data_IF_299806878102
#
_entry.id   IF_299806878102
#
_cell.length_a   1.000
_cell.length_b   1.000
_cell.length_c   1.000
_cell.angle_alpha   90.00
_cell.angle_beta   90.00
_cell.angle_gamma   90.00
#
_symmetry.space_group_name_H-M   'P 1'
#
loop_
_entity.id
_entity.type
_entity.pdbx_description
1 polymer ?
#
# COMPACT_ATOMS: atom_id res chain seq x y z
N UNK A 1 2.78 -37.75 51.01
CA UNK A 1 2.18 -36.22 50.86
C UNK A 1 2.58 -35.92 49.91
N UNK A 2 2.02 -36.24 48.65
CA UNK A 2 1.63 -35.80 47.15
C UNK A 2 1.22 -34.43 46.82
N UNK A 3 2.65 -33.24 46.66
CA UNK A 3 2.00 -31.94 46.71
C UNK A 3 2.10 -31.80 45.16
N UNK A 4 0.50 -31.34 44.56
CA UNK A 4 -0.24 -31.15 43.61
C UNK A 4 0.46 -29.82 43.25
N UNK A 5 1.18 -29.59 42.24
CA UNK A 5 1.14 -28.03 41.80
C UNK A 5 1.02 -27.79 40.66
N UNK A 6 0.18 -26.99 41.12
CA UNK A 6 -1.27 -26.68 39.93
C UNK A 6 -0.54 -25.38 39.43
N UNK A 7 0.01 -25.66 38.23
CA UNK A 7 0.31 -24.77 36.87
C UNK A 7 -0.78 -23.59 36.70
N UNK A 8 -1.28 -22.46 36.86
CA UNK A 8 -2.06 -22.02 36.38
C UNK A 8 -1.42 -21.03 34.87
N UNK A 9 -1.56 -22.16 34.08
CA UNK A 9 -1.78 -21.35 32.65
C UNK A 9 -2.26 -19.50 32.57
N UNK A 10 -1.74 -18.45 32.80
CA UNK A 10 -1.91 -17.35 32.44
C UNK A 10 -1.99 -17.26 30.47
N UNK A 11 -3.40 -17.82 29.79
CA UNK A 11 -3.54 -17.63 28.77
C UNK A 11 -3.59 -15.86 28.72
N UNK A 12 -2.39 -15.52 28.27
CA UNK A 12 -2.64 -13.97 27.53
C UNK A 12 -2.93 -13.85 26.48
N UNK A 13 -4.75 -13.23 26.43
CA UNK A 13 -5.25 -12.80 25.70
C UNK A 13 -4.81 -11.36 25.39
N UNK A 14 -3.96 -11.64 23.96
CA UNK A 14 -3.39 -10.08 23.56
C UNK A 14 -4.78 -9.84 22.86
N UNK A 15 -5.26 -8.96 23.57
CA UNK A 15 -6.47 -7.92 22.88
C UNK A 15 -6.06 -6.76 21.68
N UNK A 16 -6.95 -7.29 20.98
CA UNK A 16 -6.34 -6.61 19.71
C UNK A 16 -6.55 -4.88 19.98
N UNK A 17 -5.38 -4.61 19.44
CA UNK A 17 -5.59 -2.90 19.75
C UNK A 17 -6.67 -2.24 18.80
N UNK A 18 -7.57 -1.54 19.28
CA UNK A 18 -8.33 -0.14 18.57
C UNK A 18 -7.92 0.53 17.74
N UNK A 19 -8.28 1.44 16.72
CA UNK A 19 -7.91 2.74 16.39
C UNK A 19 -7.67 3.28 17.45
N UNK A 20 -8.72 3.13 18.49
CA UNK A 20 -8.60 4.17 19.24
C UNK A 20 -7.36 4.15 20.29
N UNK A 21 -7.20 3.09 20.47
CA UNK A 21 -6.09 2.36 21.60
C UNK A 21 -4.64 2.98 20.67
N UNK A 22 -4.52 3.10 19.77
CA UNK A 22 -3.36 3.53 18.53
C UNK A 22 -2.83 4.97 18.49
N UNK A 23 -4.36 5.89 18.60
CA UNK A 23 -3.78 7.06 18.43
C UNK A 23 -4.03 7.44 19.85
N UNK A 24 -4.45 7.08 20.77
CA UNK A 24 -3.77 7.53 21.96
C UNK A 24 -2.37 7.11 22.90
N UNK A 25 -1.70 6.25 22.00
CA UNK A 25 -0.02 5.93 22.10
C UNK A 25 0.57 7.14 21.48
N UNK A 26 -0.15 7.90 20.70
CA UNK A 26 0.80 8.54 19.87
C UNK A 26 0.79 10.19 19.81
N UNK A 27 -0.18 10.72 20.63
CA UNK A 27 -0.76 11.95 20.97
C UNK A 27 0.32 12.48 21.30
N UNK A 28 1.35 12.48 22.19
CA UNK A 28 2.43 13.38 22.03
C UNK A 28 3.77 13.46 21.20
N UNK A 29 3.64 12.71 20.02
CA UNK A 29 4.23 12.71 18.87
C UNK A 29 3.88 13.85 18.00
N UNK A 30 4.45 14.89 17.58
CA UNK A 30 3.96 16.19 16.86
C UNK A 30 4.64 15.89 15.60
N UNK A 31 3.31 15.93 14.13
CA UNK A 31 3.81 16.16 13.10
C UNK A 31 3.48 14.49 12.84
N UNK A 32 3.18 14.28 11.35
CA UNK A 32 2.58 13.52 10.27
C UNK A 32 3.77 12.58 10.20
N UNK A 33 4.98 12.97 9.77
CA UNK A 33 6.18 12.06 9.25
C UNK A 33 6.47 11.27 10.58
N UNK A 34 6.37 12.15 12.01
CA UNK A 34 6.85 11.02 13.07
C UNK A 34 5.72 10.36 13.52
N UNK A 35 4.90 10.49 13.68
CA UNK A 35 3.72 9.98 13.89
C UNK A 35 3.59 8.82 12.49
N UNK A 36 3.95 8.56 11.23
CA UNK A 36 4.22 7.99 10.28
C UNK A 36 5.55 6.46 10.19
N UNK A 37 6.43 7.72 11.08
CA UNK A 37 7.67 6.75 11.71
C UNK A 37 7.26 5.42 12.68
N UNK A 38 6.49 6.33 13.68
CA UNK A 38 6.19 5.60 15.02
C UNK A 38 4.83 4.52 14.37
N UNK A 39 4.22 4.38 13.77
CA UNK A 39 3.14 3.44 13.52
C UNK A 39 3.77 2.69 12.32
N UNK A 40 4.98 2.83 11.73
CA UNK A 40 5.12 1.79 10.34
C UNK A 40 6.10 1.39 11.60
N UNK A 41 6.90 0.99 12.51
CA UNK A 41 8.15 0.59 13.76
C UNK A 41 6.65 0.14 14.46
N UNK A 42 5.61 0.42 14.74
CA UNK A 42 4.70 -0.60 15.36
C UNK A 42 4.30 -1.73 14.91
N UNK A 43 4.03 -1.40 13.55
CA UNK A 43 3.59 -3.01 12.94
C UNK A 43 4.85 -3.61 11.90
N UNK A 44 6.21 -3.69 12.52
CA UNK A 44 7.53 -4.44 12.05
C UNK A 44 6.89 -5.77 13.05
N UNK A 45 7.13 -6.95 12.00
CA UNK A 45 6.20 -8.58 11.96
C UNK A 45 5.25 -8.53 12.04
N UNK A 46 4.42 -7.54 11.79
CA UNK A 46 2.74 -8.21 11.33
C UNK A 46 2.85 -8.88 10.36
N UNK A 47 2.00 -9.85 9.92
CA UNK A 47 1.84 -11.23 8.60
C UNK A 47 2.17 -10.62 7.37
N UNK A 48 2.23 -10.79 6.57
CA UNK A 48 1.79 -10.58 5.08
C UNK A 48 0.59 -11.29 4.58
N UNK A 49 -0.41 -10.52 3.69
CA UNK A 49 -1.45 -11.73 3.19
C UNK A 49 -1.73 -10.85 1.60
N UNK A 50 -0.80 -11.77 0.69
CA UNK A 50 -1.08 -11.65 -0.68
C UNK A 50 -2.17 -11.58 -1.14
N UNK A 51 -3.36 -11.46 -0.61
CA UNK A 51 -4.74 -11.14 -1.02
C UNK A 51 -5.53 -10.26 -1.20
N UNK A 52 -4.22 -9.11 -0.32
CA UNK A 52 -4.88 -7.72 -0.18
C UNK A 52 -6.17 -7.77 0.77
N UNK A 53 -5.85 -7.93 1.81
CA UNK A 53 -6.44 -8.52 3.20
C UNK A 53 -8.12 -6.94 3.70
N UNK A 54 -8.06 -6.53 2.82
CA UNK A 54 -8.95 -5.16 2.98
C UNK A 54 -10.02 -4.47 2.14
N UNK A 55 -11.34 -4.62 2.37
CA UNK A 55 -12.58 -4.44 1.55
C UNK A 55 -13.47 -3.13 1.38
N UNK A 56 -14.70 -3.86 1.01
CA UNK A 56 -15.38 -2.35 1.14
C UNK A 56 -16.53 -3.47 2.81
N UNK A 57 -16.00 -3.86 3.43
CA UNK A 57 -16.83 -4.07 4.86
C UNK A 57 -17.94 -5.30 4.37
N UNK A 58 -18.54 -5.47 5.55
CA UNK A 58 -19.44 -6.50 5.57
C UNK A 58 -21.16 -6.18 4.45
N UNK A 59 -21.03 -5.36 4.21
CA UNK A 59 -22.03 -4.60 3.05
C UNK A 59 -21.77 -4.87 1.78
N UNK A 60 -20.24 -5.22 1.52
CA UNK A 60 -19.46 -4.77 0.37
C UNK A 60 -19.91 -6.25 -0.71
N UNK A 61 -20.58 -5.33 -1.80
CA UNK A 61 -21.03 -6.01 -3.45
C UNK A 61 -20.06 -6.91 -3.77
N UNK A 62 -18.66 -6.95 -4.17
CA UNK A 62 -17.54 -7.66 -3.89
C UNK A 62 -16.95 -8.18 -3.20
N UNK A 63 -16.38 -7.57 -2.76
CA UNK A 63 -15.66 -7.98 -1.34
C UNK A 63 -15.44 -7.13 0.12
N UNK A 64 -16.63 -8.41 0.52
CA UNK A 64 -16.26 -7.90 2.36
C UNK A 64 -15.63 -8.20 3.39
N UNK A 65 -14.54 -8.00 3.11
CA UNK A 65 -13.14 -8.27 3.83
C UNK A 65 -13.20 -6.81 4.50
N UNK A 66 -12.69 -7.29 5.48
CA UNK A 66 -13.07 -5.55 6.82
C UNK A 66 -12.66 -4.26 6.19
N UNK A 67 -13.16 -3.20 5.87
CA UNK A 67 -12.44 -1.84 5.91
C UNK A 67 -11.01 -1.43 5.89
N UNK A 68 -10.83 -2.31 7.51
CA UNK A 68 -9.33 -2.32 7.78
C UNK A 68 -8.94 -3.08 9.04
N UNK A 69 -7.77 -3.56 9.18
CA UNK A 69 -7.44 -4.54 10.21
C UNK A 69 -5.78 -3.92 10.38
N UNK A 70 -5.00 -4.84 11.53
CA UNK A 70 -4.05 -4.68 12.26
C UNK A 70 -3.17 -5.87 12.24
N UNK A 71 -3.97 -6.96 11.93
CA UNK A 71 -2.92 -8.34 11.69
C UNK A 71 -2.12 -8.82 10.70
N UNK A 72 -2.11 -8.19 9.80
CA UNK A 72 -1.83 -8.55 8.17
C UNK A 72 -2.29 -7.24 7.21
N UNK A 73 -1.35 -7.10 6.35
CA UNK A 73 -0.83 -6.29 5.41
C UNK A 73 -0.43 -6.48 3.72
N UNK A 74 -0.69 -6.49 2.74
CA UNK A 74 0.21 -6.07 1.75
C UNK A 74 0.54 -5.00 1.21
N UNK A 75 1.03 -4.43 0.30
CA UNK A 75 2.46 -3.53 0.51
C UNK A 75 1.38 -1.96 0.65
N UNK A 76 0.31 -1.93 0.06
CA UNK A 76 -0.91 -0.80 0.13
C UNK A 76 -1.54 -0.79 1.17
N UNK A 77 -2.05 -1.73 1.57
CA UNK A 77 -2.51 -1.84 2.89
C UNK A 77 -2.39 -1.04 4.31
N UNK A 78 -0.94 -1.28 4.35
CA UNK A 78 0.21 -1.17 5.33
C UNK A 78 0.78 0.16 5.29
N UNK A 79 0.59 1.05 3.84
CA UNK A 79 0.78 2.20 3.69
C UNK A 79 -0.25 3.13 3.99
N UNK A 80 -1.66 2.85 3.73
CA UNK A 80 -2.73 3.63 3.79
C UNK A 80 -3.11 3.18 5.25
N UNK A 81 -3.28 2.10 6.13
CA UNK A 81 -3.14 2.40 7.51
C UNK A 81 -2.45 2.82 8.09
N UNK A 82 -0.91 2.93 7.94
CA UNK A 82 -0.07 3.70 8.71
C UNK A 82 -0.05 5.40 8.54
N UNK A 83 -0.59 5.26 7.06
CA UNK A 83 -0.92 7.26 7.29
C UNK A 83 -1.93 7.30 7.46
N UNK A 84 -2.90 7.14 7.14
CA UNK A 84 -4.08 7.22 8.15
C UNK A 84 -3.99 7.82 9.39
N UNK A 85 -3.66 6.59 10.39
CA UNK A 85 -3.65 6.56 12.00
C UNK A 85 -2.59 7.88 11.89
N UNK A 86 -1.65 7.88 11.17
CA UNK A 86 -0.41 9.12 11.41
C UNK A 86 -1.53 10.32 11.19
N UNK A 87 -2.22 10.67 10.45
CA UNK A 87 -3.22 11.86 10.40
C UNK A 87 -4.02 11.65 11.02
N UNK A 88 -4.76 10.56 11.82
CA UNK A 88 -5.63 11.04 12.62
C UNK A 88 -5.76 11.68 13.85
N UNK A 89 -6.86 11.91 14.04
CA UNK A 89 -6.76 12.53 15.82
C UNK A 89 -7.78 11.35 16.59
N UNK A 90 -8.29 10.89 15.68
CA UNK A 90 -9.90 9.55 16.71
C UNK A 90 -10.16 8.81 15.60
N UNK A 91 -10.96 7.87 15.88
CA UNK A 91 -11.25 7.01 14.97
C UNK A 91 -12.46 7.02 14.10
N UNK A 92 -12.56 8.26 14.41
CA UNK A 92 -14.13 9.13 13.05
C UNK A 92 -12.97 9.45 11.77
N UNK A 93 -11.81 10.55 12.53
CA UNK A 93 -10.78 10.79 11.93
C UNK A 93 -10.13 9.46 11.20
N UNK A 94 -10.05 8.60 11.46
CA UNK A 94 -9.08 7.38 10.93
C UNK A 94 -10.08 6.99 9.76
N UNK A 95 -11.79 6.58 10.28
CA UNK A 95 -12.62 6.37 9.23
C UNK A 95 -12.11 6.98 7.85
N UNK A 96 -12.42 8.34 8.34
CA UNK A 96 -12.83 9.58 6.90
C UNK A 96 -11.72 9.29 6.01
N UNK A 97 -10.27 9.66 6.52
CA UNK A 97 -8.96 9.33 5.83
C UNK A 97 -8.70 8.21 5.30
N UNK A 98 -8.92 6.90 6.08
CA UNK A 98 -8.59 5.76 5.43
C UNK A 98 -9.85 5.15 3.57
N UNK A 99 -11.13 5.76 4.23
CA UNK A 99 -11.85 5.81 2.87
C UNK A 99 -11.53 6.51 2.06
N UNK A 100 -10.67 8.01 2.06
CA UNK A 100 -10.47 8.99 1.29
C UNK A 100 -8.83 8.57 0.48
N UNK A 101 -7.77 8.07 1.30
CA UNK A 101 -7.06 7.74 0.54
C UNK A 101 -6.71 6.17 -0.11
N UNK A 102 -8.14 5.73 -0.39
CA UNK A 102 -8.64 4.40 -0.61
C UNK A 102 -9.48 4.27 -1.41
N UNK A 103 -10.30 4.98 -1.67
CA UNK A 103 -11.64 5.25 -2.33
C UNK A 103 -11.85 6.80 -3.06
N UNK A 104 -12.39 6.62 -4.30
CA UNK A 104 -12.47 7.72 -5.33
C UNK A 104 -13.54 8.55 -3.91
N UNK A 105 -13.28 10.05 -3.83
CA UNK A 105 -13.67 10.84 -2.63
C UNK A 105 -14.15 9.81 -1.61
N UNK A 106 -13.67 8.75 -0.86
CA UNK A 106 -13.95 8.24 0.01
C UNK A 106 -15.20 7.47 0.66
N UNK A 107 -16.12 7.17 -1.02
CA UNK A 107 -17.38 6.53 -1.16
C UNK A 107 -16.63 4.84 -1.39
N UNK A 108 -16.91 3.90 -0.36
CA UNK A 108 -16.52 2.82 -0.05
C UNK A 108 -17.63 2.35 -1.47
N UNK A 109 -17.17 1.80 -2.74
CA UNK A 109 -17.15 0.69 -3.59
C UNK A 109 -16.19 0.25 -4.45
N UNK A 110 -16.37 -1.17 -5.10
CA UNK A 110 -15.40 -1.80 -5.49
C UNK A 110 -14.31 -0.85 -6.76
N UNK A 111 -15.33 -0.61 -7.80
CA UNK A 111 -14.58 0.10 -8.76
C UNK A 111 -14.11 1.21 -8.85
N UNK A 112 -15.02 2.32 -7.17
CA UNK A 112 -13.85 3.40 -7.09
C UNK A 112 -13.01 3.18 -6.58
N UNK A 113 -12.67 1.71 -5.53
CA UNK A 113 -11.32 1.71 -4.84
C UNK A 113 -9.85 1.93 -5.93
N UNK A 114 -9.03 2.56 -5.39
CA UNK A 114 -7.83 2.84 -6.25
C UNK A 114 -6.63 1.05 -6.74
N UNK A 115 -7.32 0.66 -7.18
CA UNK A 115 -6.58 -0.50 -7.40
C UNK A 115 -5.14 -0.41 -8.30
N UNK A 116 -5.29 0.68 -9.14
CA UNK A 116 -3.83 0.68 -9.57
C UNK A 116 -3.06 2.01 -9.28
N UNK A 117 -2.10 1.99 -8.63
CA UNK A 117 -0.97 2.81 -7.82
C UNK A 117 -0.55 3.76 -8.57
N UNK A 118 -0.10 3.57 -10.30
CA UNK A 118 0.50 5.05 -10.76
C UNK A 118 -1.29 5.38 -11.62
N UNK A 119 -2.51 4.86 -11.89
CA UNK A 119 -3.04 5.48 -12.70
C UNK A 119 -4.52 6.32 -11.80
N UNK A 120 -4.49 5.49 -10.46
CA UNK A 120 -5.50 6.05 -9.71
C UNK A 120 -4.71 6.56 -7.89
N UNK A 121 -4.10 5.21 -7.42
CA UNK A 121 -4.18 5.95 -6.02
C UNK A 121 -3.33 7.23 -6.09
N UNK A 122 -1.66 7.23 -6.47
CA UNK A 122 -1.12 8.22 -6.78
C UNK A 122 -2.09 9.98 -7.03
N UNK A 123 -2.51 9.96 -7.84
CA UNK A 123 -2.77 11.06 -8.71
C UNK A 123 -4.19 11.42 -7.64
N UNK A 124 -5.21 10.79 -7.17
CA UNK A 124 -5.73 10.71 -6.31
C UNK A 124 -5.66 11.36 -5.11
N UNK A 125 -4.45 10.58 -4.66
CA UNK A 125 -3.90 10.61 -2.97
C UNK A 125 -3.39 12.38 -3.17
N UNK A 126 -2.27 13.15 -3.80
CA UNK A 126 -1.68 14.18 -4.44
C UNK A 126 -3.21 15.34 -4.34
N UNK A 127 -4.30 14.94 -5.41
CA UNK A 127 -5.19 15.85 -5.49
C UNK A 127 -5.91 15.95 -3.84
N UNK A 128 -6.05 14.70 -3.13
CA UNK A 128 -6.22 14.86 -1.87
C UNK A 128 -5.78 15.77 -0.50
N UNK A 129 -4.31 15.49 -1.20
CA UNK A 129 -3.36 16.80 -0.25
C UNK A 129 -2.69 15.46 0.67
N UNK A 130 -2.82 14.43 0.54
CA UNK A 130 -2.16 13.33 1.09
C UNK A 130 -0.14 13.51 0.96
N UNK A 131 0.06 13.75 -0.04
CA UNK A 131 1.54 13.48 -0.71
C UNK A 131 1.85 14.78 -1.43
N UNK A 132 2.97 15.07 -2.00
CA UNK A 132 3.44 15.72 -3.07
C UNK A 132 4.18 14.59 -3.92
N UNK A 133 4.40 15.09 -5.44
CA UNK A 133 5.71 14.32 -5.87
C UNK A 133 6.73 15.11 -5.63
N UNK A 134 7.82 14.20 -5.46
CA UNK A 134 9.03 14.00 -4.49
C UNK A 134 10.33 14.28 -5.68
N UNK A 135 9.96 13.62 -7.16
CA UNK A 135 10.95 13.24 -7.46
C UNK A 135 11.87 15.01 -8.68
N UNK A 136 10.91 15.80 -8.83
CA UNK A 136 10.94 17.10 -9.27
C UNK A 136 11.73 17.73 -8.38
N UNK A 137 11.51 17.89 -6.78
CA UNK A 137 11.87 18.32 -6.14
C UNK A 137 13.20 18.14 -5.76
N UNK A 138 13.42 17.06 -5.68
CA UNK A 138 15.02 16.62 -5.10
C UNK A 138 15.91 16.15 -6.18
N UNK A 139 15.63 15.81 -7.43
CA UNK A 139 16.37 15.41 -8.03
C UNK A 139 16.40 16.13 -9.70
N UNK A 140 17.28 16.07 -10.50
CA UNK A 140 17.44 17.04 -11.28
C UNK A 140 16.97 16.17 -12.82
N UNK A 141 16.39 16.88 -13.58
CA UNK A 141 15.48 16.84 -14.58
C UNK A 141 16.31 15.83 -15.56
N UNK A 142 17.73 15.74 -15.41
CA UNK A 142 18.67 14.59 -16.54
C UNK A 142 18.79 13.28 -15.55
N UNK A 143 18.19 13.21 -14.44
CA UNK A 143 18.03 12.04 -13.52
C UNK A 143 16.57 11.27 -13.49
N UNK A 144 15.91 12.16 -14.01
CA UNK A 144 14.04 11.56 -13.89
C UNK A 144 14.14 11.46 -15.08
N UNK A 145 13.22 9.96 -15.03
CA UNK A 145 12.69 8.80 -16.26
C UNK A 145 11.40 8.72 -16.15
N UNK A 146 10.60 9.16 -17.39
CA UNK A 146 9.05 8.61 -17.31
C UNK A 146 8.60 6.78 -17.86
N UNK A 147 7.82 6.18 -17.01
CA UNK A 147 7.17 5.21 -17.37
C UNK A 147 5.89 5.16 -17.72
N UNK A 148 5.71 4.57 -18.65
CA UNK A 148 4.41 4.79 -19.00
C UNK A 148 3.51 3.18 -19.23
N UNK A 149 2.24 3.31 -18.56
CA UNK A 149 1.79 2.18 -19.06
C UNK A 149 -0.22 2.20 -19.69
N UNK A 150 -0.33 1.03 -20.42
CA UNK A 150 -1.80 0.86 -20.88
C UNK A 150 -2.42 0.26 -19.87
N UNK A 151 -3.21 0.62 -18.96
CA UNK A 151 -4.06 -0.05 -17.75
C UNK A 151 -5.41 0.44 -18.29
N UNK A 152 -5.38 -1.79 -18.53
CA UNK A 152 -7.23 -1.71 -18.96
C UNK A 152 -7.96 -2.71 -17.78
N UNK A 153 -8.65 -1.74 -17.14
CA UNK A 153 -9.86 -1.99 -16.32
C UNK A 153 -10.71 -3.13 -16.77
N UNK A 154 -10.76 -3.61 -17.74
CA UNK A 154 -12.34 -3.98 -18.13
C UNK A 154 -11.46 -5.10 -18.39
N UNK A 155 -9.93 -5.45 -18.97
CA UNK A 155 -9.20 -6.33 -19.77
C UNK A 155 -9.05 -7.07 -17.68
N UNK A 156 -8.93 -6.52 -16.66
CA UNK A 156 -8.47 -6.77 -15.31
C UNK A 156 -9.53 -7.04 -14.64
N UNK A 157 -10.74 -6.43 -15.01
CA UNK A 157 -12.46 -7.47 -13.93
C UNK A 157 -12.99 -9.12 -15.43
N UNK A 158 -12.86 -8.65 -16.61
CA UNK A 158 -12.60 -9.73 -17.72
C UNK A 158 -11.83 -11.26 -17.01
N UNK A 159 -10.55 -11.08 -16.22
CA UNK A 159 -10.06 -11.85 -15.51
C UNK A 159 -10.37 -12.86 -14.31
N UNK A 160 -11.51 -11.87 -13.89
CA UNK A 160 -12.18 -12.40 -12.71
C UNK A 160 -13.41 -13.51 -13.03
N UNK A 161 -13.28 -14.45 -11.74
CA UNK A 161 -13.90 -15.64 -11.54
C UNK A 161 -14.81 -15.64 -10.58
N UNK A 162 -15.84 -16.26 -10.44
CA UNK A 162 -16.45 -16.62 -8.64
C UNK A 162 -15.26 -16.22 -7.84
N UNK A 163 -14.23 -17.36 -7.87
CA UNK A 163 -13.61 -16.93 -6.99
C UNK A 163 -12.60 -16.01 -6.32
N UNK A 164 -12.51 -15.47 -7.11
CA UNK A 164 -11.89 -13.93 -7.25
C UNK A 164 -12.71 -12.43 -5.98
N UNK A 165 -14.35 -12.94 -5.94
CA UNK A 165 -15.14 -12.50 -4.75
C UNK A 165 -14.98 -12.60 -3.62
N UNK A 166 -15.09 -11.96 -2.72
CA UNK A 166 -15.05 -11.98 -1.44
C UNK A 166 -16.26 -12.22 -0.77
N UNK A 167 -17.25 -13.02 -0.94
CA UNK A 167 -18.34 -13.29 -0.41
C UNK A 167 -19.20 -14.15 0.28
N UNK A 168 -18.99 -14.34 1.15
CA UNK A 168 -18.21 -15.74 2.31
C UNK A 168 -19.83 -16.05 2.11
N UNK A 169 -20.99 -15.11 3.00
CA UNK A 169 -22.08 -15.63 3.15
C UNK A 169 -23.30 -15.70 1.59
N UNK A 170 -22.44 -15.40 0.35
CA UNK A 170 -23.80 -15.36 -0.50
C UNK A 170 -23.68 -17.02 -1.36
N UNK A 171 -24.80 -17.04 -1.44
CA UNK A 171 -24.59 -18.32 -2.63
C UNK A 171 -24.34 -18.47 -3.89
N UNK A 172 -23.82 -19.48 -4.36
CA UNK A 172 -23.22 -19.79 -6.11
C UNK A 172 -23.79 -18.77 -6.86
N UNK A 173 -25.21 -18.86 -7.19
CA UNK A 173 -25.83 -17.73 -7.74
C UNK A 173 -25.76 -16.58 -7.59
N UNK A 174 -25.94 -15.79 -6.43
CA UNK A 174 -25.49 -14.46 -5.55
C UNK A 174 -24.25 -14.65 -6.78
N UNK A 175 -23.22 -15.03 -6.33
CA UNK A 175 -21.83 -14.69 -6.40
C UNK A 175 -21.61 -14.46 -7.99
N UNK A 176 -22.65 -15.61 -8.74
CA UNK A 176 -22.54 -15.61 -10.51
C UNK A 176 -23.11 -13.56 -11.01
N UNK A 177 -24.10 -13.94 -10.42
CA UNK A 177 -25.04 -11.92 -10.80
C UNK A 177 -24.34 -11.13 -10.28
N UNK A 178 -23.66 -10.94 -9.37
CA UNK A 178 -22.22 -9.97 -8.82
C UNK A 178 -21.35 -10.22 -9.70
N UNK A 179 -20.94 -10.92 -10.20
CA UNK A 179 -19.50 -10.87 -11.08
C UNK A 179 -20.30 -10.58 -12.95
N UNK A 180 -21.34 -10.96 -12.90
CA UNK A 180 -21.72 -10.55 -14.55
C UNK A 180 -21.95 -8.90 -14.43
N UNK A 181 -22.62 -8.53 -13.15
CA UNK A 181 -22.98 -7.01 -13.12
C UNK A 181 -21.55 -6.08 -12.34
N UNK A 182 -20.60 -6.74 -12.02
CA UNK A 182 -19.20 -5.84 -12.14
C UNK A 182 -18.98 -6.16 -13.56
N UNK A 183 -18.78 -7.26 -14.36
CA UNK A 183 -18.42 -6.92 -15.70
C UNK A 183 -19.40 -6.48 -17.02
N UNK A 184 -20.73 -5.88 -16.36
CA UNK A 184 -21.27 -4.96 -17.15
C UNK A 184 -20.70 -3.84 -17.03
N UNK A 185 -20.89 -3.13 -15.80
CA UNK A 185 -20.57 -1.80 -15.56
C UNK A 185 -19.05 -1.37 -16.00
N UNK A 186 -18.24 -2.03 -16.45
CA UNK A 186 -17.06 -2.03 -16.77
C UNK A 186 -16.83 -2.48 -18.57
N UNK A 187 -18.01 -2.46 -18.69
CA UNK A 187 -18.22 -2.80 -20.28
C UNK A 187 -17.43 -1.91 -21.35
N UNK A 188 -17.76 -0.84 -21.15
CA UNK A 188 -17.48 0.59 -21.95
C UNK A 188 -16.36 1.20 -21.13
N UNK A 189 -15.34 0.71 -20.00
CA UNK A 189 -14.65 1.55 -19.77
C UNK A 189 -13.47 1.35 -21.02
N UNK A 190 -13.09 2.70 -20.79
CA UNK A 190 -11.96 3.16 -22.14
C UNK A 190 -10.46 2.44 -21.25
N UNK A 191 -9.19 2.05 -22.22
CA UNK A 191 -8.18 1.88 -21.64
C UNK A 191 -7.13 3.08 -21.70
N UNK A 192 -6.78 2.67 -20.36
CA UNK A 192 -6.25 4.50 -20.08
C UNK A 192 -4.86 4.70 -20.07
N UNK A 193 -4.08 5.73 -20.15
CA UNK A 193 -2.34 5.51 -19.79
C UNK A 193 -2.48 6.01 -18.57
N UNK A 194 -1.29 5.61 -17.78
CA UNK A 194 -0.88 5.75 -16.76
C UNK A 194 1.03 6.04 -16.87
N UNK A 195 1.04 7.35 -16.21
CA UNK A 195 2.49 8.10 -16.27
C UNK A 195 3.25 7.96 -15.01
N UNK A 196 4.19 7.68 -14.44
CA UNK A 196 4.90 8.17 -13.30
C UNK A 196 6.88 8.24 -13.92
N UNK A 197 7.18 8.96 -13.06
CA UNK A 197 8.28 9.73 -12.90
C UNK A 197 9.38 8.63 -12.03
N UNK A 198 10.34 8.73 -12.72
CA UNK A 198 11.33 7.51 -11.42
C UNK A 198 12.86 7.94 -11.75
N UNK A 199 13.72 7.58 -10.54
CA UNK A 199 14.96 7.31 -10.80
C UNK A 199 15.32 6.43 -11.33
N UNK A 200 16.12 6.03 -11.37
CA UNK A 200 16.70 4.38 -12.11
C UNK A 200 17.64 4.08 -10.99
N UNK A 201 17.60 2.68 -10.73
CA UNK A 201 18.27 1.73 -9.45
C UNK A 201 19.84 2.35 -9.84
N UNK A 202 20.31 2.20 -11.14
CA UNK A 202 21.70 2.22 -11.00
C UNK A 202 22.20 3.55 -10.44
N UNK A 203 21.36 4.68 -11.15
CA UNK A 203 21.87 6.27 -10.81
C UNK A 203 22.09 6.31 -9.13
N UNK A 204 20.80 5.60 -8.53
CA UNK A 204 21.14 5.68 -6.91
C UNK A 204 22.34 5.19 -6.34
N UNK A 205 22.44 3.81 -6.74
CA UNK A 205 23.09 2.70 -6.46
C UNK A 205 24.99 3.67 -6.73
N UNK A 206 25.17 4.21 -8.01
CA UNK A 206 26.08 4.86 -8.37
C UNK A 206 26.64 5.87 -7.59
N UNK A 207 25.33 7.04 -6.55
CA UNK A 207 25.97 8.30 -6.13
C UNK A 207 24.75 8.25 -5.22
N UNK A 208 24.63 7.34 -3.83
CA UNK A 208 23.78 7.07 -2.96
C UNK A 208 23.94 8.94 -2.31
N UNK A 209 24.04 9.47 -2.21
CA UNK A 209 23.92 11.00 -2.17
C UNK A 209 22.96 11.90 -2.42
N UNK A 210 22.71 11.19 -3.81
CA UNK A 210 21.12 11.81 -4.26
C UNK A 210 19.83 11.71 -3.28
N UNK A 211 19.95 10.77 -2.40
CA UNK A 211 18.79 10.50 -1.44
C UNK A 211 18.76 12.04 -0.60
N UNK A 212 19.97 12.12 0.15
CA UNK A 212 20.34 12.77 0.99
C UNK A 212 19.60 13.95 1.10
N UNK A 213 19.07 14.58 -0.09
CA UNK A 213 17.49 15.47 -0.26
C UNK A 213 16.75 14.99 0.29
N UNK A 214 16.03 13.43 0.05
CA UNK A 214 14.88 13.45 0.61
C UNK A 214 14.36 14.15 1.85
N UNK A 215 12.98 14.49 2.23
CA UNK A 215 12.34 14.38 3.71
C UNK A 215 12.84 13.03 4.32
N UNK A 216 12.69 12.93 5.63
CA UNK A 216 13.08 11.98 6.90
C UNK A 216 12.29 10.63 6.70
N UNK A 217 11.04 10.81 6.29
CA UNK A 217 10.07 10.15 5.71
C UNK A 217 9.37 10.08 4.64
N UNK A 218 9.36 9.42 3.56
CA UNK A 218 8.73 9.56 2.42
C UNK A 218 8.16 8.05 1.56
N UNK A 219 7.19 7.87 0.93
CA UNK A 219 6.87 7.21 0.09
C UNK A 219 7.66 6.13 -0.93
N UNK A 220 8.10 4.88 -0.90
CA UNK A 220 8.77 4.36 -1.99
C UNK A 220 7.91 3.84 -2.88
N UNK A 221 7.93 3.87 -4.32
CA UNK A 221 7.09 2.86 -5.51
C UNK A 221 7.92 2.48 -6.07
N UNK A 222 8.26 0.99 -6.48
CA UNK A 222 9.08 0.18 -7.22
C UNK A 222 8.38 0.51 -8.57
N UNK A 223 9.11 0.96 -9.80
CA UNK A 223 8.98 1.27 -11.18
C UNK A 223 9.33 -0.13 -11.97
N UNK A 224 8.52 -0.23 -12.81
CA UNK A 224 8.30 -1.12 -13.83
C UNK A 224 7.91 -1.03 -14.89
N UNK A 225 8.59 -0.32 -15.65
CA UNK A 225 8.03 0.13 -17.12
C UNK A 225 7.21 -0.44 -17.71
N UNK A 226 5.98 -0.09 -17.95
CA UNK A 226 4.80 -1.29 -18.91
C UNK A 226 5.42 -2.45 -19.03
N UNK A 227 4.84 -2.95 -17.29
CA UNK A 227 5.17 -4.18 -17.16
C UNK A 227 4.52 -5.18 -17.33
N UNK A 228 4.81 -6.00 -18.84
CA UNK A 228 2.98 -6.54 -19.50
C UNK A 228 2.83 -7.71 -18.59
N UNK A 229 1.94 -7.71 -17.41
CA UNK A 229 0.62 -8.64 -16.86
C UNK A 229 -0.54 -9.18 -17.48
N UNK A 230 -0.78 -8.43 -18.99
CA UNK A 230 -2.51 -9.23 -19.65
C UNK A 230 -2.70 -10.33 -19.40
N UNK A 231 -1.56 -11.33 -19.68
CA UNK A 231 -1.94 -12.65 -19.42
C UNK A 231 -2.14 -13.20 -18.46
N UNK A 232 -1.79 -12.51 -17.66
CA UNK A 232 -1.91 -12.91 -15.80
C UNK A 232 -3.25 -12.36 -15.03
N UNK A 233 -3.46 -11.06 -15.28
CA UNK A 233 -3.93 -10.06 -14.60
C UNK A 233 -4.92 -9.14 -15.71
N UNK A 234 -4.50 -9.17 -17.04
CA UNK A 234 -5.28 -8.80 -18.01
C UNK A 234 -5.27 -7.14 -18.25
N UNK A 235 -4.07 -6.75 -17.86
CA UNK A 235 -3.54 -5.67 -17.64
C UNK A 235 -1.98 -5.23 -17.53
N UNK A 236 -1.80 -4.01 -18.14
CA UNK A 236 -0.19 -3.48 -17.84
C UNK A 236 0.21 -3.23 -16.19
N UNK A 237 0.92 -2.96 -16.08
CA UNK A 237 0.88 -1.56 -14.62
C UNK A 237 2.63 -0.93 -15.00
N UNK A 238 2.55 -0.02 -13.63
CA UNK A 238 4.13 0.50 -14.38
C UNK A 238 4.94 -0.03 -12.73
N UNK A 239 4.11 0.20 -11.70
CA UNK A 239 4.65 0.26 -9.83
C UNK A 239 3.99 -1.25 -9.68
N UNK A 240 5.04 -1.98 -9.47
CA UNK A 240 5.04 -3.32 -8.57
C UNK A 240 5.00 -3.87 -7.03
N UNK A 241 5.56 -2.32 -6.62
CA UNK A 241 6.11 -2.80 -4.79
C UNK A 241 5.62 -1.25 -4.18
N UNK A 242 5.25 -0.94 -3.18
CA UNK A 242 5.35 0.29 -2.15
C UNK A 242 6.28 -0.24 -1.20
N UNK A 243 6.09 1.65 -0.11
CA UNK A 243 6.82 0.85 0.98
C UNK A 243 6.78 2.65 1.16
N UNK A 244 7.42 2.74 2.91
CA UNK A 244 8.26 4.05 3.53
C UNK A 244 9.69 3.48 3.56
N UNK A 245 10.14 4.85 3.12
CA UNK A 245 11.44 5.19 3.12
C UNK A 245 11.79 5.89 4.22
N UNK A 246 12.71 5.55 5.29
CA UNK A 246 13.12 6.44 6.25
C UNK A 246 14.42 6.42 6.56
N UNK A 247 14.76 7.71 7.17
CA UNK A 247 16.31 8.19 7.61
C UNK A 247 16.17 7.95 8.55
N UNK A 248 17.29 6.90 9.24
CA UNK A 248 17.70 6.66 10.41
C UNK A 248 19.27 7.08 10.67
N UNK A 249 19.28 7.95 11.38
CA UNK A 249 20.46 9.11 11.45
C UNK A 249 21.24 9.00 9.56
N UNK A 250 22.08 8.96 8.94
CA UNK A 250 22.63 9.11 7.88
C UNK A 250 22.07 8.12 6.71
N UNK A 251 20.97 7.23 7.11
CA UNK A 251 21.22 5.77 5.95
C UNK A 251 19.15 5.95 6.43
N UNK A 252 19.19 5.64 4.87
CA UNK A 252 18.20 5.25 4.70
C UNK A 252 17.67 3.46 4.97
N UNK A 253 16.33 3.24 5.52
CA UNK A 253 15.60 2.18 5.62
C UNK A 253 14.53 2.00 4.66
N UNK A 254 14.16 0.75 4.08
CA UNK A 254 12.88 0.86 3.78
C UNK A 254 11.88 -0.32 4.91
N UNK A 255 10.80 0.35 5.28
CA UNK A 255 10.05 -0.78 5.55
C UNK A 255 8.43 -0.77 4.66
N UNK A 256 8.21 -1.89 4.87
CA UNK A 256 7.01 -2.47 3.79
C UNK A 256 6.78 -3.91 4.42
N UNK A 257 5.56 -4.48 3.96
CA UNK A 257 4.59 -5.51 4.05
C UNK A 257 5.50 -6.15 2.80
N UNK A 258 6.30 -7.33 2.79
CA UNK A 258 7.20 -8.37 2.00
C UNK A 258 6.53 -9.45 1.60
N UNK A 259 5.76 -9.61 -0.33
CA UNK A 259 5.44 -10.80 -0.27
C UNK A 259 6.42 -12.08 -0.66
N UNK A 260 7.82 -11.61 -0.07
CA UNK A 260 8.96 -12.72 -0.02
C UNK A 260 9.13 -13.09 1.28
N UNK A 261 9.94 -14.19 1.61
CA UNK A 261 10.72 -14.94 3.05
C UNK A 261 11.05 -13.28 3.88
N UNK A 262 10.51 -13.07 5.21
CA UNK A 262 9.76 -13.46 5.92
C UNK A 262 8.72 -13.65 6.02
N UNK A 263 7.52 -13.08 4.85
CA UNK A 263 6.04 -12.91 4.77
C UNK A 263 5.46 -11.84 5.98
N UNK A 264 5.92 -10.61 5.66
CA UNK A 264 6.11 -9.86 6.68
C UNK A 264 6.22 -8.18 6.86
N UNK A 265 5.75 -7.46 7.34
CA UNK A 265 6.34 -5.88 7.37
C UNK A 265 7.93 -6.00 8.64
N UNK A 266 8.77 -5.62 7.45
CA UNK A 266 10.22 -5.71 7.58
C UNK A 266 10.79 -4.44 7.29
N UNK A 267 12.04 -3.78 7.77
CA UNK A 267 12.96 -2.70 7.86
C UNK A 267 14.02 -3.51 7.30
N UNK A 268 14.56 -2.94 5.89
CA UNK A 268 15.70 -3.49 5.37
C UNK A 268 16.62 -2.26 4.96
N UNK A 269 18.04 -2.28 5.08
CA UNK A 269 18.49 -1.02 4.30
C UNK A 269 18.07 -0.84 2.74
N UNK A 270 17.76 0.65 2.41
CA UNK A 270 17.20 0.44 1.52
C UNK A 270 18.53 0.41 0.06
N UNK A 271 19.50 0.96 0.29
CA UNK A 271 20.78 0.66 -1.03
C UNK A 271 20.99 -0.56 -1.09
N UNK A 272 20.83 -1.86 0.06
CA UNK A 272 20.95 -3.55 0.19
C UNK A 272 20.18 -3.99 -0.86
N UNK A 273 19.24 -3.22 -0.33
CA UNK A 273 18.03 -3.35 -0.93
C UNK A 273 17.55 -3.40 -2.85
N UNK A 274 18.09 -1.95 -2.68
CA UNK A 274 18.26 -2.00 -4.40
C UNK A 274 19.47 -2.89 -4.97
N UNK A 275 20.05 -2.91 -4.42
CA UNK A 275 21.81 -3.88 -5.12
C UNK A 275 21.00 -5.37 -5.47
N UNK A 276 19.84 -5.87 -4.96
CA UNK A 276 19.50 -7.45 -5.79
C UNK A 276 18.47 -6.70 -6.97
N UNK A 277 18.40 -5.66 -7.05
CA UNK A 277 17.57 -5.45 -8.33
C UNK A 277 18.52 -4.76 -9.54
N UNK A 278 19.42 -4.41 -9.39
CA UNK A 278 20.86 -4.17 -10.10
C UNK A 278 20.95 -5.23 -11.21
N UNK A 279 20.73 -4.59 -12.36
CA UNK A 279 20.47 -5.17 -13.67
C UNK A 279 19.01 -6.34 -14.14
N UNK A 280 17.81 -5.72 -12.67
CA UNK A 280 16.92 -6.62 -12.93
C UNK A 280 16.38 -6.22 -14.55
N UNK A 281 15.61 -7.20 -14.93
CA UNK A 281 15.18 -7.17 -16.72
C UNK A 281 14.18 -6.30 -16.50
N UNK A 282 12.83 -6.02 -15.63
CA UNK A 282 11.80 -4.94 -15.73
C UNK A 282 12.00 -4.04 -14.70
N UNK A 283 12.26 -4.36 -13.29
CA UNK A 283 12.31 -3.69 -12.08
C UNK A 283 13.88 -2.56 -12.57
N UNK A 284 13.49 -1.47 -13.24
CA UNK A 284 14.04 -0.16 -13.49
C UNK A 284 14.17 0.71 -12.47
N UNK A 285 13.43 0.92 -11.77
CA UNK A 285 13.10 2.61 -10.60
C UNK A 285 12.74 2.43 -9.59
N UNK A 286 12.80 4.00 -8.92
CA UNK A 286 12.51 4.13 -8.03
C UNK A 286 11.42 5.40 -8.00
N UNK A 287 10.21 5.39 -7.61
CA UNK A 287 9.72 6.88 -7.41
C UNK A 287 9.04 7.55 -6.14
N UNK A 288 9.17 8.58 -5.41
CA UNK A 288 9.21 9.06 -4.44
C UNK A 288 7.80 9.99 -4.01
N UNK A 289 7.19 10.22 -3.17
CA UNK A 289 6.34 10.86 -2.44
C UNK A 289 6.71 11.40 -1.27
N UNK A 290 6.30 12.93 -1.50
CA UNK A 290 6.43 13.17 -0.26
C UNK A 290 5.21 13.47 0.76
N UNK A 291 5.31 13.18 2.38
CA UNK A 291 4.11 12.95 3.30
C UNK A 291 4.36 14.32 3.71
N UNK A 292 3.04 14.95 3.14
CA UNK A 292 2.16 16.50 3.47
C UNK A 292 1.85 16.18 5.29
N UNK A 293 1.67 17.56 5.86
CA UNK A 293 1.31 17.79 6.96
C UNK A 293 0.12 18.27 7.29
N UNK A 294 -0.62 18.18 6.61
CA UNK A 294 -1.86 18.81 6.30
C UNK A 294 -2.42 18.50 5.22
#
# INVERSE_FOLDING_TARGET
MKIFILLLLLSFTTLASTVEDLINESQEIVGVQSRTEYFSRKFLGTDYDPAGPLGEGLEGEIDQDPLYRFDRFDCTTFLETVISLARSRDSEDFNSIINLIRYDKGEVDFLKRHHFTDLQWIPENIHAGFFKEANRNFFKDDEIFTARADIDIKGWINKFTIDSLRLPSLTLEEKQRRLLNLKERVKNEPVREATVEYIKIDRILENPDLLSTLPDVVVVNFVRPNWNLKETIGTNMNISHQGLLIRIKDQFFMRHATQVSPLKVVEVHFLNYLERFKNHPTLKGVHFLEILEH
#
